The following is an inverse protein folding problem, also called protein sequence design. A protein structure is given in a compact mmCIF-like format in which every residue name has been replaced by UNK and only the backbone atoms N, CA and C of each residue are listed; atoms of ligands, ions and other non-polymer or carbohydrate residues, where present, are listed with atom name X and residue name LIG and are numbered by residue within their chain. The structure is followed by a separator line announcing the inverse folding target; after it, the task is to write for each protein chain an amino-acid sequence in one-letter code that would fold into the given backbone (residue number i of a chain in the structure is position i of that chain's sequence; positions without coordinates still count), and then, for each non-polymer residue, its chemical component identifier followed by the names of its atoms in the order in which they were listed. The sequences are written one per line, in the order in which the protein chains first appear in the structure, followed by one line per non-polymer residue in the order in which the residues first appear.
data_IF_528122707071
#
_entry.id   IF_528122707071
#
_cell.length_a   1.000
_cell.length_b   1.000
_cell.length_c   1.000
_cell.angle_alpha   90.00
_cell.angle_beta   90.00
_cell.angle_gamma   90.00
#
_symmetry.space_group_name_H-M   'P 1'
#
loop_
_entity.id
_entity.type
_entity.pdbx_description
1 polymer ?
#
# COMPACT_ATOMS: atom_id res chain seq x y z
N UNK A 1 11.57 -5.51 -0.71
CA UNK A 1 12.46 -4.72 -0.57
C UNK A 1 12.66 -4.48 1.09
N UNK A 2 11.86 -4.22 1.79
CA UNK A 2 11.59 -3.60 3.45
C UNK A 2 12.32 -5.27 3.99
N UNK A 3 11.68 -5.92 3.46
CA UNK A 3 11.89 -7.35 4.56
C UNK A 3 13.47 -7.39 4.49
N UNK A 4 14.06 -7.18 3.58
CA UNK A 4 15.57 -7.43 3.32
C UNK A 4 16.54 -6.77 4.09
N UNK A 5 15.98 -5.58 4.13
CA UNK A 5 16.96 -4.28 4.84
C UNK A 5 16.95 -4.67 6.29
N UNK A 6 16.12 -5.29 7.36
CA UNK A 6 16.62 -6.45 7.94
C UNK A 6 15.69 -7.13 8.34
N UNK A 7 16.08 -8.68 8.03
CA UNK A 7 15.36 -9.76 8.17
C UNK A 7 15.24 -10.46 9.56
N UNK A 8 16.03 -10.49 10.62
CA UNK A 8 16.00 -10.88 11.73
C UNK A 8 14.72 -10.24 12.17
N UNK A 9 14.97 -8.61 12.49
CA UNK A 9 13.63 -7.78 12.88
C UNK A 9 11.96 -8.16 12.44
N UNK A 10 12.05 -8.21 11.13
CA UNK A 10 11.18 -8.53 10.09
C UNK A 10 10.68 -10.07 10.40
N UNK A 11 11.16 -10.89 10.87
CA UNK A 11 10.47 -12.08 10.93
C UNK A 11 10.22 -12.32 12.71
N UNK A 12 10.53 -11.60 14.02
CA UNK A 12 10.11 -11.40 14.84
C UNK A 12 8.91 -10.21 14.65
N UNK A 13 8.89 -9.16 14.29
CA UNK A 13 7.80 -8.96 14.14
C UNK A 13 6.44 -9.37 12.96
N UNK A 14 6.67 -10.27 12.04
CA UNK A 14 5.77 -11.05 12.09
C UNK A 14 5.31 -11.79 12.88
N UNK A 15 5.98 -13.26 13.32
CA UNK A 15 6.11 -14.02 14.18
C UNK A 15 5.06 -13.74 15.84
N UNK A 16 5.44 -12.19 16.40
CA UNK A 16 5.50 -12.15 17.49
C UNK A 16 4.36 -10.62 17.99
N UNK A 17 3.74 -10.45 16.95
CA UNK A 17 3.44 -8.84 16.67
C UNK A 17 1.77 -9.27 17.57
N UNK A 18 1.36 -8.48 18.72
CA UNK A 18 0.45 -9.18 19.54
C UNK A 18 -0.77 -8.37 19.25
N UNK A 19 -1.22 -7.93 17.55
CA UNK A 19 -2.32 -7.79 17.24
C UNK A 19 -2.30 -7.84 15.88
N UNK A 20 -3.47 -7.64 15.53
CA UNK A 20 -4.18 -8.40 13.92
C UNK A 20 -2.84 -7.42 13.06
N UNK A 21 -2.72 -7.34 11.82
CA UNK A 21 -1.38 -7.21 10.92
C UNK A 21 -2.69 -7.24 9.40
N UNK A 22 -2.55 -5.78 8.89
CA UNK A 22 -2.62 -6.30 7.56
C UNK A 22 -1.47 -5.54 6.43
N UNK A 23 -1.25 -6.67 5.61
CA UNK A 23 -0.24 -6.22 4.95
C UNK A 23 -0.71 -6.34 3.55
N UNK A 24 0.27 -5.07 2.93
CA UNK A 24 0.07 -4.68 0.92
C UNK A 24 1.09 -5.32 0.62
N UNK A 25 1.06 -6.57 -0.38
CA UNK A 25 1.88 -7.28 -1.27
C UNK A 25 2.44 -6.02 -2.14
N UNK A 26 3.15 -6.81 -2.99
CA UNK A 26 3.85 -5.95 -3.83
C UNK A 26 2.81 -6.17 -5.24
N UNK A 27 2.42 -7.14 -5.34
CA UNK A 27 0.99 -7.27 -6.73
C UNK A 27 -0.15 -6.40 -5.82
N UNK A 28 -0.09 -5.32 -5.04
CA UNK A 28 -1.24 -4.52 -4.96
C UNK A 28 -0.75 -3.12 -5.21
N UNK A 29 0.43 -2.78 -5.11
CA UNK A 29 0.71 -1.54 -5.29
C UNK A 29 1.74 -1.42 -6.61
N UNK A 30 1.92 -2.24 -6.83
CA UNK A 30 2.91 -2.25 -8.44
C UNK A 30 1.89 -2.28 -9.66
N UNK A 31 0.86 -2.14 -9.67
CA UNK A 31 0.13 -2.43 -11.08
C UNK A 31 -0.66 -0.27 -10.56
N UNK A 32 -0.87 -0.08 -9.38
CA UNK A 32 -1.28 0.96 -9.06
C UNK A 32 -0.66 2.12 -9.50
N UNK A 33 -0.78 2.88 -10.17
CA UNK A 33 0.41 4.01 -10.76
C UNK A 33 -0.62 5.25 -10.46
N UNK A 34 -0.20 6.02 -9.60
CA UNK A 34 -0.65 7.76 -9.21
C UNK A 34 0.26 8.92 -9.69
N UNK A 35 -0.80 9.79 -9.75
CA UNK A 35 0.20 11.33 -10.21
C UNK A 35 1.09 11.50 -11.30
N UNK A 36 0.77 10.75 -12.22
CA UNK A 36 1.54 10.68 -13.64
C UNK A 36 1.62 12.07 -14.20
N UNK A 37 1.60 12.84 -13.83
CA UNK A 37 0.86 14.49 -14.23
C UNK A 37 0.69 15.03 -12.51
N UNK A 38 1.07 15.22 -12.13
CA UNK A 38 0.85 15.97 -10.90
C UNK A 38 0.24 17.65 -10.74
N UNK A 39 -0.40 17.81 -12.30
CA UNK A 39 -0.57 19.55 -12.57
C UNK A 39 -2.06 20.16 -11.50
N UNK A 40 -2.98 18.87 -11.53
CA UNK A 40 -4.43 19.35 -10.36
C UNK A 40 -4.05 19.98 -9.00
N UNK A 41 -2.44 19.55 -8.55
CA UNK A 41 -2.31 20.12 -7.36
C UNK A 41 -1.64 21.12 -7.68
N UNK A 42 -1.78 22.10 -6.45
CA UNK A 42 -1.39 23.56 -6.18
C UNK A 42 0.47 23.15 -6.64
N UNK A 43 0.75 24.60 -7.21
CA UNK A 43 2.75 24.32 -7.53
C UNK A 43 3.23 24.67 -6.37
N UNK A 44 3.01 25.13 -5.42
CA UNK A 44 3.78 25.14 -4.24
C UNK A 44 3.21 23.69 -2.97
N UNK A 45 2.63 22.91 -3.04
CA UNK A 45 2.47 21.69 -2.82
C UNK A 45 3.62 20.57 -2.92
N UNK A 46 4.18 20.14 -1.51
CA UNK A 46 5.43 19.51 -2.14
C UNK A 46 5.57 18.25 -2.33
N UNK A 47 3.82 17.49 -2.00
CA UNK A 47 3.77 16.16 -2.88
C UNK A 47 3.76 16.39 -4.23
N UNK A 48 3.32 17.43 -5.00
CA UNK A 48 3.85 17.61 -6.58
C UNK A 48 4.61 18.12 -7.06
N UNK A 49 5.88 18.24 -6.01
CA UNK A 49 7.08 18.80 -5.98
C UNK A 49 7.81 17.51 -6.38
N UNK A 50 7.75 16.87 -5.14
CA UNK A 50 8.28 15.04 -4.73
C UNK A 50 8.02 14.21 -5.77
N UNK A 51 7.11 14.30 -6.86
CA UNK A 51 6.53 13.86 -7.81
C UNK A 51 6.81 13.80 -8.81
N UNK A 52 7.47 15.26 -9.00
CA UNK A 52 7.42 15.50 -10.16
C UNK A 52 8.94 15.27 -10.44
N UNK A 53 9.90 15.37 -9.36
CA UNK A 53 11.49 15.32 -9.06
C UNK A 53 11.99 13.75 -9.12
N UNK A 54 10.69 12.72 -8.61
CA UNK A 54 11.21 11.46 -8.37
C UNK A 54 10.54 10.42 -9.96
N UNK A 55 9.44 10.93 -10.04
CA UNK A 55 9.24 10.42 -10.81
C UNK A 55 9.30 10.52 -12.87
N UNK A 56 9.87 12.20 -12.73
CA UNK A 56 9.94 12.47 -14.37
C UNK A 56 8.95 12.42 -14.97
N UNK A 57 7.34 12.69 -14.03
CA UNK A 57 6.03 12.53 -15.14
C UNK A 57 5.41 11.24 -14.81
N UNK A 58 6.20 10.11 -14.50
CA UNK A 58 5.28 8.70 -15.26
C UNK A 58 4.78 8.46 -13.89
N UNK A 59 4.54 9.06 -12.85
CA UNK A 59 3.93 8.71 -11.47
C UNK A 59 5.37 7.39 -10.97
N UNK A 60 4.07 7.18 -9.90
CA UNK A 60 4.82 6.40 -9.22
C UNK A 60 3.83 5.01 -8.43
N UNK A 61 4.41 3.93 -7.95
CA UNK A 61 3.27 2.91 -7.98
C UNK A 61 3.24 3.21 -6.17
N UNK A 62 1.74 3.19 -5.96
CA UNK A 62 1.15 3.46 -4.63
C UNK A 62 0.95 1.90 -3.38
N UNK A 63 2.17 1.39 -3.44
CA UNK A 63 2.35 0.24 -2.14
C UNK A 63 1.41 1.45 -0.98
N UNK A 64 2.48 2.16 -0.36
CA UNK A 64 2.15 2.90 0.66
C UNK A 64 0.51 3.94 1.11
N UNK A 65 0.34 4.36 -0.48
CA UNK A 65 -1.04 5.10 -0.54
C UNK A 65 -2.14 4.08 -0.35
N UNK A 66 -2.32 2.67 -1.00
CA UNK A 66 -3.31 1.86 -0.93
C UNK A 66 -3.52 1.10 0.67
N UNK A 67 -2.04 1.01 1.50
CA UNK A 67 -2.04 1.13 2.68
C UNK A 67 -2.65 1.92 3.67
N UNK A 68 -2.42 3.07 3.82
CA UNK A 68 -2.78 3.77 4.26
C UNK A 68 -4.58 4.54 3.92
N UNK A 69 -4.67 4.58 2.75
CA UNK A 69 -6.19 4.49 2.22
C UNK A 69 -7.05 3.47 2.94
N UNK A 70 -6.92 1.91 2.83
CA UNK A 70 -7.35 0.68 3.14
C UNK A 70 -7.09 0.91 4.95
N UNK A 71 -6.18 2.16 5.90
CA UNK A 71 -6.40 1.72 7.37
C UNK A 71 -7.04 2.52 7.42
N UNK A 72 -7.19 3.82 6.85
CA UNK A 72 -8.09 4.98 7.35
C UNK A 72 -9.60 5.24 7.00
N UNK A 73 -10.38 4.91 5.69
CA UNK A 73 -10.88 4.77 4.63
C UNK A 73 -11.76 3.70 4.87
N UNK A 74 -11.21 2.41 4.94
CA UNK A 74 -11.84 0.90 4.73
C UNK A 74 -12.78 0.80 3.59
N UNK A 75 -12.38 1.04 2.47
CA UNK A 75 -12.91 0.82 1.23
C UNK A 75 -13.09 -0.36 0.28
N UNK A 76 -14.62 -0.86 0.85
CA UNK A 76 -14.33 -2.42 0.36
C UNK A 76 -15.04 -2.25 -1.12
N UNK A 77 -15.15 -0.90 -1.88
CA UNK A 77 -15.77 -0.90 -3.50
C UNK A 77 -13.56 -1.24 -4.08
N UNK A 78 -12.63 -0.85 -3.46
CA UNK A 78 -11.29 -0.74 -3.93
C UNK A 78 -10.69 -2.13 -3.69
N UNK A 79 -10.82 -2.50 -2.20
CA UNK A 79 -9.91 -3.57 -1.80
C UNK A 79 -10.54 -4.67 -0.72
N UNK A 80 -10.73 -5.84 -0.91
CA UNK A 80 -10.69 -7.16 -0.37
C UNK A 80 -9.56 -7.71 0.60
N UNK A 81 -10.05 -8.05 1.77
CA UNK A 81 -8.79 -8.39 2.57
C UNK A 81 -9.15 -9.90 2.63
N UNK A 82 -7.88 -10.46 2.64
CA UNK A 82 -7.76 -12.14 2.52
C UNK A 82 -8.53 -12.67 3.53
N UNK A 83 -8.65 -14.16 3.90
CA UNK A 83 -9.19 -14.81 4.97
C UNK A 83 -8.43 -14.56 5.94
N UNK A 84 -8.21 -15.14 7.39
CA UNK A 84 -7.12 -14.70 8.41
C UNK A 84 -5.87 -16.24 7.95
N UNK A 85 -4.94 -15.90 8.07
CA UNK A 85 -3.71 -16.63 8.16
C UNK A 85 -2.39 -16.17 8.43
N UNK A 86 -1.21 -16.52 8.76
CA UNK A 86 0.00 -16.08 9.09
C UNK A 86 1.30 -15.64 7.89
N UNK A 87 1.89 -14.97 7.73
CA UNK A 87 2.77 -15.06 7.22
C UNK A 87 4.22 -15.37 7.71
N UNK A 88 4.72 -16.51 6.95
CA UNK A 88 6.04 -16.96 6.96
C UNK A 88 7.00 -16.20 6.26
N UNK A 89 8.39 -15.29 7.19
CA UNK A 89 9.40 -15.00 5.87
C UNK A 89 10.84 -16.21 6.28
N UNK A 90 11.01 -16.61 4.88
CA UNK A 90 12.37 -17.81 4.84
C UNK A 90 13.46 -16.48 4.60
N UNK A 91 14.67 -18.08 5.05
CA UNK A 91 15.86 -17.87 5.03
C UNK A 91 16.52 -16.36 3.64
N UNK A 92 15.54 -16.38 2.69
CA UNK A 92 16.06 -15.54 1.75
C UNK A 92 15.45 -14.53 1.91
N UNK A 93 14.67 -13.99 2.77
CA UNK A 93 13.52 -13.05 3.07
C UNK A 93 11.96 -13.08 2.07
N UNK A 94 11.75 -14.07 1.44
CA UNK A 94 10.41 -14.05 0.90
C UNK A 94 9.36 -14.62 1.87
N UNK A 95 8.68 -13.83 1.29
CA UNK A 95 7.05 -14.21 2.26
C UNK A 95 6.09 -14.95 2.07
N UNK A 96 6.02 -16.07 2.61
CA UNK A 96 5.19 -16.77 2.17
C UNK A 96 3.52 -16.62 2.96
N UNK A 97 2.16 -16.59 2.24
CA UNK A 97 0.92 -16.72 2.88
C UNK A 97 0.04 -18.54 3.51
N UNK A 98 0.37 -18.94 4.82
CA UNK A 98 -0.38 -19.65 4.96
C UNK A 98 -1.73 -19.76 6.20
N UNK A 99 -2.80 -19.70 4.96
CA UNK A 99 -4.45 -19.83 5.40
C UNK A 99 -4.38 -20.24 6.89
N UNK A 100 -4.66 -20.01 7.84
CA UNK A 100 -5.27 -20.26 9.65
C UNK A 100 -5.98 -19.55 10.09
N UNK A 101 -7.32 -20.05 10.66
CA UNK A 101 -8.41 -19.92 10.92
C UNK A 101 -8.07 -18.59 12.22
N UNK A 102 -7.30 -19.56 13.18
CA UNK A 102 -6.49 -18.56 13.98
C UNK A 102 -5.67 -18.06 14.50
N UNK A 103 -5.33 -17.07 12.75
CA UNK A 103 -3.97 -16.46 12.36
C UNK A 103 -4.80 -14.98 13.03
N UNK A 104 -3.29 -14.11 12.80
CA UNK A 104 -4.13 -12.62 13.16
C UNK A 104 -3.20 -11.65 12.11
N UNK A 105 -3.01 -12.47 10.98
CA UNK A 105 -2.31 -11.56 9.81
C UNK A 105 -3.83 -11.88 8.58
N UNK A 106 -3.84 -10.42 7.72
CA UNK A 106 -4.35 -10.68 6.30
C UNK A 106 -3.57 -9.88 5.29
N UNK A 107 -3.91 -9.94 4.27
CA UNK A 107 -3.60 -9.42 3.07
C UNK A 107 -4.27 -8.63 2.33
N UNK A 108 -4.54 -7.47 1.78
CA UNK A 108 -5.01 -6.60 0.48
C UNK A 108 -4.86 -7.15 -0.25
N UNK A 109 -5.90 -6.94 -1.11
CA UNK A 109 -6.29 -7.72 -2.47
C UNK A 109 -7.04 -6.69 -3.23
N UNK A 110 -7.06 -6.43 -4.50
CA UNK A 110 -7.90 -5.20 -5.26
C UNK A 110 -8.77 -5.73 -5.43
N UNK A 111 -9.70 -5.19 -5.05
CA UNK A 111 -11.41 -5.32 -5.48
C UNK A 111 -12.04 -5.02 -6.85
N UNK A 112 -11.18 -3.49 -7.24
CA UNK A 112 -11.46 -2.87 -8.24
C UNK A 112 -10.00 -2.72 -9.07
N UNK A 113 -10.10 -2.83 -10.57
CA UNK A 113 -9.47 -2.32 -11.38
C UNK A 113 -8.21 -1.22 -11.05
N UNK A 114 -6.71 -1.39 -11.12
CA UNK A 114 -6.16 -0.38 -10.88
C UNK A 114 -5.76 0.62 -11.07
N UNK A 115 -6.24 1.67 -11.62
CA UNK A 115 -6.95 2.58 -12.31
C UNK A 115 -7.98 3.44 -11.99
N UNK A 116 -9.24 2.45 -11.30
CA UNK A 116 -10.01 2.96 -10.47
C UNK A 116 -9.18 3.38 -8.85
N UNK A 117 -8.71 2.23 -8.22
CA UNK A 117 -8.38 2.93 -7.38
C UNK A 117 -6.89 3.81 -7.39
N UNK A 118 -5.92 3.98 -8.76
CA UNK A 118 -5.64 5.34 -8.82
C UNK A 118 -6.25 6.49 -8.45
N UNK A 119 -7.32 6.52 -9.34
CA UNK A 119 -8.25 7.75 -9.43
C UNK A 119 -8.56 7.99 -8.25
N UNK A 120 -8.86 7.03 -7.36
CA UNK A 120 -9.29 7.13 -5.84
C UNK A 120 -8.61 8.01 -4.96
N UNK A 121 -7.19 7.30 -4.98
CA UNK A 121 -6.03 7.73 -4.46
C UNK A 121 -5.33 9.24 -4.66
N UNK A 122 -5.97 9.74 -6.10
CA UNK A 122 -5.72 11.09 -6.69
C UNK A 122 -6.40 11.79 -6.01
N UNK A 123 -7.76 11.16 -6.18
CA UNK A 123 -8.90 12.51 -5.83
C UNK A 123 -8.97 12.57 -4.18
N UNK A 124 -8.27 11.76 -3.47
CA UNK A 124 -8.08 11.84 -1.88
C UNK A 124 -7.14 12.67 -1.34
N UNK A 125 -6.03 12.60 -2.39
CA UNK A 125 -4.81 13.85 -2.45
C UNK A 125 -5.31 15.33 -2.66
N UNK A 126 -5.85 15.69 -3.87
CA UNK A 126 -6.83 16.76 -4.80
C UNK A 126 -7.64 17.05 -3.52
N UNK A 127 -8.60 16.46 -2.82
CA UNK A 127 -9.75 17.17 -2.06
C UNK A 127 -8.43 17.61 -0.69
N UNK A 128 -7.63 17.18 -0.41
CA UNK A 128 -6.65 17.50 0.45
C UNK A 128 -6.22 19.27 0.55
N UNK A 129 -5.68 18.65 -0.78
CA UNK A 129 -4.85 20.47 -1.37
C UNK A 129 -5.83 21.16 -1.37
N UNK A 130 -7.19 21.09 -2.12
CA UNK A 130 -8.40 21.97 -1.85
C UNK A 130 -8.68 22.56 -1.09
N UNK A 131 -8.34 22.46 0.44
CA UNK A 131 -8.62 23.07 1.49
C UNK A 131 -8.01 23.82 2.41
N UNK A 132 -6.72 24.38 1.51
CA UNK A 132 -5.28 24.88 2.44
C UNK A 132 -5.01 26.03 1.16
#
# INVERSE_FOLDING_TARGET
WNVLMDMPSARIVAAEWPTEMVYCGFEVGFPVVTLKEPNELNPENPVRTAYRLHSAGKGRMSWDLCTVQQALCSRPDLYELSGKGRIDIDEKGVTRWHADEHGRHQFIKLAAAPEVVARALEADITAFDAKR
#
